data_IF_147044050518
#
_entry.id   IF_147044050518
#
_cell.length_a   1.000
_cell.length_b   1.000
_cell.length_c   1.000
_cell.angle_alpha   90.00
_cell.angle_beta   90.00
_cell.angle_gamma   90.00
#
_symmetry.space_group_name_H-M   'P 1'
#
loop_
_entity.id
_entity.type
_entity.pdbx_description
1 polymer ?
#
# COMPACT_ATOMS: atom_id res chain seq x y z
N UNK A 1 -51.01 15.40 -0.98
CA UNK A 1 -49.97 14.53 -1.96
C UNK A 1 -48.63 15.38 -1.59
N UNK A 2 -48.00 15.37 -0.54
CA UNK A 2 -46.45 15.97 0.13
C UNK A 2 -46.09 15.02 1.22
N UNK A 3 -46.12 14.04 0.53
CA UNK A 3 -44.74 12.47 1.23
C UNK A 3 -44.09 11.32 0.23
N UNK A 4 -44.54 12.08 -1.22
CA UNK A 4 -43.08 11.03 -2.10
C UNK A 4 -42.25 11.92 -2.66
N UNK A 5 -41.36 13.44 -1.99
CA UNK A 5 -40.56 14.11 -2.56
C UNK A 5 -39.64 13.94 -2.07
N UNK A 6 -39.46 13.20 -0.59
CA UNK A 6 -38.59 12.99 0.55
C UNK A 6 -37.82 11.61 0.22
N UNK A 7 -37.94 10.78 -0.81
CA UNK A 7 -37.33 9.48 -0.69
C UNK A 7 -36.66 8.80 -1.69
N UNK A 8 -36.73 10.21 -2.40
CA UNK A 8 -35.51 9.92 -4.17
C UNK A 8 -34.16 10.45 -3.73
N UNK A 9 -33.94 11.58 -2.51
CA UNK A 9 -32.43 11.75 -2.64
C UNK A 9 -31.42 10.87 -1.35
N UNK A 10 -31.93 10.22 -1.30
CA UNK A 10 -31.08 8.90 0.07
C UNK A 10 -30.25 7.92 -0.93
N UNK A 11 -30.31 7.79 -2.37
CA UNK A 11 -29.49 6.60 -3.12
C UNK A 11 -29.72 7.15 -4.20
N UNK A 12 -28.13 7.39 -4.52
CA UNK A 12 -27.08 7.95 -5.12
C UNK A 12 -25.61 8.29 -4.98
N UNK A 13 -25.58 7.94 -3.51
CA UNK A 13 -23.81 8.54 -3.35
C UNK A 13 -23.44 7.42 -2.76
N UNK A 14 -23.68 6.28 -3.46
CA UNK A 14 -22.53 4.74 -2.74
C UNK A 14 -21.63 4.15 -3.88
N UNK A 15 -20.85 5.38 -5.05
CA UNK A 15 -20.05 4.93 -5.58
C UNK A 15 -18.83 4.42 -4.50
N UNK A 16 -19.06 3.32 -4.15
CA UNK A 16 -17.31 3.04 -3.64
C UNK A 16 -16.83 2.47 -4.45
N UNK A 17 -15.83 3.37 -5.30
CA UNK A 17 -15.00 2.91 -6.69
C UNK A 17 -14.33 2.40 -5.96
N UNK A 18 -14.31 1.18 -5.75
CA UNK A 18 -12.71 -0.01 -5.78
C UNK A 18 -12.07 0.24 -7.34
N UNK A 19 -11.54 1.00 -7.75
CA UNK A 19 -10.55 1.63 -8.96
C UNK A 19 -9.69 1.08 -8.01
N UNK A 20 -8.78 0.17 -8.57
CA UNK A 20 -7.04 0.10 -8.50
C UNK A 20 -6.64 1.71 -8.74
N UNK A 21 -5.88 1.98 -8.07
CA UNK A 21 -4.85 3.34 -8.27
C UNK A 21 -4.46 2.88 -9.90
N UNK A 22 -4.53 4.12 -10.66
CA UNK A 22 -4.61 4.40 -11.60
C UNK A 22 -2.85 4.43 -12.05
N UNK A 23 -1.83 4.26 -12.94
CA UNK A 23 -0.59 4.69 -13.11
C UNK A 23 -0.36 6.16 -12.46
N UNK A 24 -1.81 6.99 -13.02
CA UNK A 24 -1.45 8.46 -12.95
C UNK A 24 -1.53 8.65 -11.36
N UNK A 25 -2.47 8.10 -10.16
CA UNK A 25 -2.66 8.17 -9.60
C UNK A 25 -1.33 7.98 -7.92
N UNK A 26 -0.75 6.49 -8.86
CA UNK A 26 0.69 6.43 -8.37
C UNK A 26 1.34 7.04 -8.24
N UNK A 27 2.18 8.36 -9.46
CA UNK A 27 2.45 8.88 -10.05
C UNK A 27 2.93 10.29 -8.72
N UNK A 28 1.24 11.03 -8.65
CA UNK A 28 0.58 11.57 -7.58
C UNK A 28 1.34 11.31 -6.41
N UNK A 29 1.37 10.22 -5.70
CA UNK A 29 1.61 9.73 -4.28
C UNK A 29 2.90 10.02 -4.20
N UNK A 30 3.77 9.40 -4.98
CA UNK A 30 5.35 9.32 -4.84
C UNK A 30 5.81 11.12 -5.51
N UNK A 31 5.07 11.63 -6.05
CA UNK A 31 5.62 13.41 -6.20
C UNK A 31 5.05 13.95 -5.02
N UNK A 32 3.97 13.64 -4.12
CA UNK A 32 3.42 14.50 -2.32
C UNK A 32 4.29 13.50 -1.86
N UNK A 33 4.57 12.40 -1.92
CA UNK A 33 5.57 11.49 -0.79
C UNK A 33 6.98 11.79 -0.23
N UNK A 34 7.71 11.69 -2.25
CA UNK A 34 8.94 12.65 -1.86
C UNK A 34 9.16 13.72 -1.27
N UNK A 35 7.81 15.02 -1.44
CA UNK A 35 8.10 16.27 -0.59
C UNK A 35 7.95 16.12 0.60
N UNK A 36 6.82 15.45 0.87
CA UNK A 36 6.73 14.73 2.43
C UNK A 36 7.68 14.39 3.42
N UNK A 37 8.02 13.89 2.62
CA UNK A 37 9.62 13.31 3.11
C UNK A 37 10.90 13.68 2.94
N UNK A 38 10.90 14.69 2.11
CA UNK A 38 11.98 15.58 1.48
C UNK A 38 13.28 14.78 0.97
N UNK A 39 12.86 14.04 -0.10
CA UNK A 39 13.84 13.52 -1.15
C UNK A 39 13.50 13.56 -2.32
N UNK A 40 14.12 13.30 -3.13
CA UNK A 40 14.30 13.37 -4.42
C UNK A 40 13.65 12.36 -5.38
N UNK A 41 12.96 12.38 -6.06
CA UNK A 41 12.07 11.09 -6.63
C UNK A 41 13.47 10.25 -7.67
N UNK A 42 14.49 11.03 -7.87
CA UNK A 42 15.59 10.54 -8.62
C UNK A 42 16.43 9.36 -7.38
N UNK A 43 16.34 9.63 -6.20
CA UNK A 43 17.25 8.80 -5.19
C UNK A 43 15.94 7.79 -4.80
N UNK A 44 14.50 7.62 -4.99
CA UNK A 44 14.03 6.76 -5.08
C UNK A 44 14.45 5.37 -6.22
N UNK A 45 15.14 5.00 -5.51
CA UNK A 45 15.89 3.60 -6.46
C UNK A 45 15.40 2.36 -6.08
N UNK A 46 14.38 1.55 -7.01
CA UNK A 46 14.40 0.26 -7.01
C UNK A 46 15.83 -0.55 -6.95
N UNK A 47 15.46 -1.35 -5.73
CA UNK A 47 16.65 -2.42 -5.10
C UNK A 47 17.41 -3.13 -6.51
N UNK A 48 18.21 -3.16 -7.35
CA UNK A 48 18.60 -3.51 -8.17
C UNK A 48 18.22 -5.01 -8.12
N UNK A 49 18.00 -5.60 -8.97
CA UNK A 49 17.61 -7.16 -9.56
C UNK A 49 19.05 -7.87 -9.49
N UNK A 50 19.77 -8.35 -8.30
CA UNK A 50 20.88 -8.90 -7.80
C UNK A 50 20.24 -10.18 -7.19
N UNK A 51 20.79 -11.27 -7.52
CA UNK A 51 21.00 -12.60 -6.94
C UNK A 51 20.80 -12.57 -4.97
N UNK A 52 20.89 -11.48 -4.69
CA UNK A 52 20.01 -11.76 -3.37
C UNK A 52 19.65 -10.60 -2.70
N UNK A 53 19.80 -10.51 -0.99
CA UNK A 53 18.62 -10.48 -0.77
C UNK A 53 18.83 -8.91 -0.51
N UNK A 54 18.01 -7.36 -1.28
CA UNK A 54 17.92 -6.04 -1.39
C UNK A 54 18.42 -5.50 -0.22
N UNK A 55 19.56 -4.37 0.01
CA UNK A 55 20.28 -4.11 0.76
C UNK A 55 18.85 -3.83 1.96
N UNK A 56 19.18 -3.41 3.48
CA UNK A 56 18.06 -3.17 4.37
C UNK A 56 17.46 -1.40 3.51
N UNK A 57 16.71 -1.04 3.59
CA UNK A 57 16.44 0.57 2.53
C UNK A 57 16.54 1.90 3.87
N UNK A 58 17.21 2.59 3.59
CA UNK A 58 17.17 3.92 4.14
C UNK A 58 15.87 4.05 5.06
N UNK A 59 16.09 5.06 6.19
CA UNK A 59 14.98 5.77 6.82
C UNK A 59 14.27 6.41 6.03
N UNK A 60 14.41 7.74 5.24
CA UNK A 60 13.80 8.23 4.22
C UNK A 60 12.39 7.00 3.89
N UNK A 61 13.69 6.09 2.97
CA UNK A 61 12.76 5.24 2.01
C UNK A 61 11.58 4.32 2.40
N UNK A 62 11.90 4.19 3.79
CA UNK A 62 11.03 3.37 4.50
C UNK A 62 9.81 4.56 4.61
N UNK A 63 10.22 5.66 4.83
CA UNK A 63 8.98 6.60 5.22
C UNK A 63 8.74 6.79 4.19
N UNK A 64 9.19 7.44 2.80
CA UNK A 64 8.46 7.46 1.79
C UNK A 64 7.32 6.10 1.35
N UNK A 65 8.07 4.53 1.61
CA UNK A 65 6.98 3.71 1.37
C UNK A 65 5.75 3.45 2.01
N UNK A 66 5.88 3.93 3.74
CA UNK A 66 4.68 4.50 3.94
C UNK A 66 3.86 5.14 3.40
N UNK A 67 4.35 6.72 3.22
CA UNK A 67 3.20 7.62 3.00
C UNK A 67 2.68 7.13 1.56
N UNK A 68 3.12 6.33 0.29
CA UNK A 68 2.54 6.11 -0.73
C UNK A 68 1.76 4.62 -0.12
N UNK A 69 2.12 4.03 0.31
CA UNK A 69 0.85 2.59 0.73
C UNK A 69 0.03 3.41 1.80
N UNK A 70 0.02 3.95 2.61
CA UNK A 70 -0.90 4.90 3.38
C UNK A 70 -1.80 5.67 2.20
N UNK A 71 -1.40 6.66 1.21
CA UNK A 71 -2.33 7.30 0.12
C UNK A 71 -3.05 5.91 -0.77
N UNK A 72 -2.50 5.01 -1.51
CA UNK A 72 -2.23 3.76 -2.01
C UNK A 72 -4.14 3.26 -1.01
N UNK A 73 -4.18 3.71 0.62
CA UNK A 73 -5.10 3.15 0.72
C UNK A 73 -4.49 1.24 1.65
N UNK A 74 -3.38 0.70 1.12
CA UNK A 74 -2.69 0.04 1.46
C UNK A 74 -2.67 -0.44 3.34
N UNK A 75 -1.93 0.95 3.50
CA UNK A 75 -2.14 0.81 5.14
C UNK A 75 -3.42 2.44 5.32
N UNK A 76 -3.58 2.27 6.61
CA UNK A 76 -4.39 3.34 7.30
C UNK A 76 -3.28 4.51 7.94
N UNK A 77 -3.77 5.04 8.68
CA UNK A 77 -2.87 6.32 9.15
C UNK A 77 -2.43 5.73 10.70
N UNK A 78 -2.77 4.83 11.04
CA UNK A 78 -2.28 4.23 12.12
C UNK A 78 -1.45 3.07 11.93
N UNK A 79 -0.78 2.61 10.94
CA UNK A 79 0.02 1.61 10.41
C UNK A 79 -0.84 0.64 10.20
N UNK A 80 -2.30 0.23 10.38
CA UNK A 80 -2.62 -0.92 9.89
C UNK A 80 -2.69 -1.36 8.65
N UNK A 81 -2.58 -2.52 8.00
CA UNK A 81 -2.22 -3.54 6.83
C UNK A 81 -3.93 -3.37 7.05
N UNK A 82 -4.51 -2.97 5.12
CA UNK A 82 -5.59 -2.75 4.86
C UNK A 82 -5.67 -4.31 3.69
N UNK A 83 -6.09 -5.36 4.57
CA UNK A 83 -5.82 -6.96 3.48
C UNK A 83 -6.85 -6.75 2.26
N UNK A 84 -7.93 -6.25 2.14
CA UNK A 84 -9.38 -6.03 1.41
C UNK A 84 -8.63 -5.16 0.00
N UNK A 85 -7.30 -4.43 0.35
CA UNK A 85 -6.72 -3.13 -0.40
C UNK A 85 -5.77 -3.95 -1.37
N UNK A 86 -4.96 -4.99 -0.65
CA UNK A 86 -4.04 -5.58 -2.08
C UNK A 86 -4.52 -6.41 -3.08
N UNK A 87 -4.18 -6.28 -3.81
CA UNK A 87 -4.51 -6.90 -5.22
C UNK A 87 -3.75 -8.36 -5.32
N UNK A 88 -3.99 -9.87 -4.72
CA UNK A 88 -2.76 -10.84 -4.86
C UNK A 88 -2.83 -11.00 -6.33
N UNK A 89 -1.85 -12.01 -6.95
CA UNK A 89 -1.73 -12.89 -8.25
C UNK A 89 -2.89 -13.85 -7.81
N UNK A 90 -3.63 -14.08 -9.00
CA UNK A 90 -4.39 -15.43 -9.05
C UNK A 90 -3.81 -17.08 -8.37
N UNK A 91 -2.26 -17.12 -8.05
CA UNK A 91 -1.54 -18.35 -8.31
C UNK A 91 -1.58 -17.59 -6.21
N UNK A 92 -1.80 -16.59 -6.02
CA UNK A 92 -1.61 -16.43 -4.22
C UNK A 92 -2.53 -17.45 -3.18
N UNK A 93 -2.69 -18.85 -3.66
CA UNK A 93 -3.89 -19.33 -2.98
C UNK A 93 -3.70 -19.59 -1.96
N UNK A 94 -2.70 -19.57 -1.24
CA UNK A 94 -1.59 -20.05 0.14
C UNK A 94 -1.77 -18.78 0.73
N UNK A 95 -1.82 -17.58 0.16
CA UNK A 95 -0.98 -16.47 1.26
C UNK A 95 -2.29 -15.97 2.22
N UNK A 96 -1.42 -16.28 3.38
CA UNK A 96 -2.29 -15.66 4.80
C UNK A 96 -1.80 -14.63 5.35
N UNK A 97 -2.08 -13.07 4.87
CA UNK A 97 -1.64 -11.94 5.60
C UNK A 97 -2.27 -11.26 7.07
N UNK A 98 -3.15 -12.33 7.36
CA UNK A 98 -3.01 -12.19 8.73
C UNK A 98 -1.79 -12.22 9.64
N UNK A 99 -1.07 -13.15 9.21
CA UNK A 99 0.24 -13.16 9.72
C UNK A 99 1.21 -11.91 9.90
N UNK A 100 0.80 -11.45 9.45
CA UNK A 100 1.54 -9.79 9.05
C UNK A 100 1.06 -8.39 9.43
N UNK A 101 -0.48 -8.63 10.03
CA UNK A 101 -0.95 -7.68 10.73
C UNK A 101 -0.63 -7.59 12.48
N UNK A 102 -0.07 -8.58 12.99
CA UNK A 102 0.62 -8.50 14.18
C UNK A 102 2.11 -7.59 14.40
N UNK A 103 2.49 -7.61 13.27
CA UNK A 103 3.72 -6.73 13.43
C UNK A 103 3.70 -4.84 13.94
N UNK A 104 4.46 -4.83 15.30
CA UNK A 104 4.41 -3.64 15.68
C UNK A 104 6.11 -3.26 15.86
N UNK A 105 6.15 -1.93 15.38
CA UNK A 105 7.54 -1.11 15.59
C UNK A 105 6.97 0.48 16.44
N UNK A 106 8.22 0.88 17.23
CA UNK A 106 7.70 2.08 17.52
C UNK A 106 8.67 3.08 16.68
N UNK A 107 8.73 3.04 15.40
CA UNK A 107 9.08 3.57 14.53
C UNK A 107 8.05 3.03 13.46
N UNK A 108 6.99 4.19 13.03
CA UNK A 108 6.04 3.39 12.21
C UNK A 108 6.48 3.54 10.69
N UNK A 109 7.32 4.51 10.45
CA UNK A 109 8.34 3.92 9.00
C UNK A 109 8.78 2.38 9.30
N UNK A 110 9.30 1.85 10.28
CA UNK A 110 10.25 0.77 10.18
C UNK A 110 9.12 -0.39 10.12
N UNK A 111 7.63 -0.45 11.00
CA UNK A 111 6.61 -1.29 10.76
C UNK A 111 5.96 -1.36 9.82
N UNK A 112 5.60 -0.50 8.98
CA UNK A 112 5.30 -0.66 7.22
C UNK A 112 6.17 -1.49 6.57
N UNK A 113 7.36 -1.26 6.80
CA UNK A 113 8.85 -2.04 6.14
C UNK A 113 8.71 -3.65 6.51
N UNK A 114 8.46 -3.59 7.39
CA UNK A 114 8.41 -5.42 8.31
C UNK A 114 7.08 -5.92 7.72
N UNK A 115 5.82 -5.11 7.56
CA UNK A 115 4.94 -5.33 7.49
C UNK A 115 5.16 -6.18 5.99
N UNK A 116 5.59 -5.25 4.99
CA UNK A 116 5.47 -5.52 3.54
C UNK A 116 6.80 -6.58 3.32
N UNK A 117 7.99 -6.69 4.63
CA UNK A 117 8.55 -7.68 4.06
C UNK A 117 8.55 -9.31 4.30
N UNK A 118 6.80 -8.97 5.54
CA UNK A 118 6.29 -10.26 5.80
C UNK A 118 5.59 -10.35 4.01
N UNK A 119 4.87 -10.09 3.72
CA UNK A 119 3.75 -10.07 2.75
C UNK A 119 4.63 -10.46 1.49
N UNK A 120 5.78 -10.02 0.95
CA UNK A 120 6.38 -10.85 0.44
C UNK A 120 7.14 -11.93 0.71
N UNK A 121 7.20 -12.52 2.13
CA UNK A 121 7.66 -13.77 1.94
C UNK A 121 6.41 -14.57 2.14
N UNK A 122 4.90 -14.33 2.39
CA UNK A 122 4.01 -14.87 2.20
C UNK A 122 3.80 -15.58 0.18
N UNK A 123 3.82 -14.36 -0.34
CA UNK A 123 3.59 -14.34 -1.99
C UNK A 123 4.82 -15.47 -2.77
N UNK A 124 4.16 -16.52 -3.63
CA UNK A 124 4.66 -16.74 -4.26
C UNK A 124 5.82 -16.24 -5.21
N UNK A 125 7.33 -17.29 -5.10
CA UNK A 125 8.40 -16.39 -5.83
C UNK A 125 8.09 -16.65 -7.21
N UNK A 126 8.50 -15.42 -8.27
CA UNK A 126 8.10 -15.53 -9.70
C UNK A 126 9.16 -16.95 -10.15
N UNK A 127 8.51 -17.16 -11.22
CA UNK A 127 8.98 -18.72 -11.63
C UNK A 127 10.96 -17.86 -11.92
N UNK A 128 11.70 -18.39 -11.85
CA UNK A 128 13.06 -18.39 -12.10
C UNK A 128 13.59 -18.33 -13.52
N UNK A 129 13.56 -17.68 -14.13
CA UNK A 129 14.02 -17.43 -15.81
C UNK A 129 15.39 -18.18 -16.26
#
# INVERSE_FOLDING_TARGET
MKRFIVSILLIGIIAMVHAKPSMEKLDQYREACAQEVGISLESVTHPPLSSGPPPEPSKDMKCFMRCVLTKAGIFDSNGALQTSKLHLPEDATNVDLSKCTSITDSDPCQQTYLIEVCIRQQLPKPPSK
#
